data_IF_262109997865
#
_entry.id   IF_262109997865
#
_cell.length_a   1.000
_cell.length_b   1.000
_cell.length_c   1.000
_cell.angle_alpha   90.00
_cell.angle_beta   90.00
_cell.angle_gamma   90.00
#
_symmetry.space_group_name_H-M   'P 1'
#
loop_
_entity.id
_entity.type
_entity.pdbx_description
1 polymer ?
#
# COMPACT_ATOMS: atom_id res chain seq x y z
N UNK A 1 -0.77 -34.08 5.37
CA UNK A 1 0.03 -33.02 5.93
C UNK A 1 0.20 -32.27 5.31
N UNK A 2 1.25 -31.81 4.54
CA UNK A 2 1.88 -31.46 3.80
C UNK A 2 0.81 -30.39 2.86
N UNK A 3 0.00 -31.21 1.55
CA UNK A 3 -1.02 -30.67 0.78
C UNK A 3 -1.96 -29.84 1.65
N UNK A 4 -2.55 -30.06 3.19
CA UNK A 4 -3.68 -29.48 3.61
C UNK A 4 -2.93 -28.25 4.20
N UNK A 5 -1.46 -28.03 4.53
CA UNK A 5 -1.12 -26.98 4.88
C UNK A 5 -0.95 -26.14 4.32
N UNK A 6 -0.45 -26.37 2.57
CA UNK A 6 -0.79 -25.76 1.54
C UNK A 6 -1.90 -25.12 1.01
N UNK A 7 -2.74 -25.53 1.06
CA UNK A 7 -4.06 -25.22 0.54
C UNK A 7 -4.60 -23.96 1.56
N UNK A 8 -4.35 -24.46 3.06
CA UNK A 8 -4.56 -23.52 4.23
C UNK A 8 -3.64 -21.83 4.10
N UNK A 9 -2.58 -22.24 3.50
CA UNK A 9 -1.62 -20.98 3.54
C UNK A 9 -2.52 -20.73 1.62
N UNK A 10 -3.07 -20.71 0.99
CA UNK A 10 -3.09 -20.44 -0.26
C UNK A 10 -4.51 -19.56 0.02
N UNK A 11 -5.32 -20.15 1.09
CA UNK A 11 -6.91 -20.20 1.01
C UNK A 11 -6.43 -18.70 1.74
N UNK A 12 -5.71 -18.43 2.81
CA UNK A 12 -5.15 -17.57 3.54
C UNK A 12 -4.80 -16.30 3.05
N UNK A 13 -4.09 -16.47 1.72
CA UNK A 13 -3.62 -15.35 0.99
C UNK A 13 -4.88 -14.50 0.18
N UNK A 14 -5.69 -15.81 -0.64
CA UNK A 14 -6.53 -15.32 -1.09
C UNK A 14 -7.85 -14.54 -0.58
N UNK A 15 -7.36 -14.68 0.87
CA UNK A 15 -8.81 -14.29 1.70
C UNK A 15 -8.38 -12.63 2.01
N UNK A 16 -6.96 -12.64 2.46
CA UNK A 16 -6.38 -11.37 1.99
C UNK A 16 -6.38 -10.25 0.94
N UNK A 17 -5.78 -10.70 -0.31
CA UNK A 17 -6.36 -10.65 -1.39
C UNK A 17 -7.41 -9.52 -1.36
N UNK A 18 -8.45 -10.56 -1.51
CA UNK A 18 -10.03 -10.07 -1.51
C UNK A 18 -10.24 -8.97 -0.85
N UNK A 19 -9.84 -9.16 0.75
CA UNK A 19 -10.26 -8.31 1.69
C UNK A 19 -9.28 -6.95 1.57
N UNK A 20 -8.17 -6.94 0.71
CA UNK A 20 -7.34 -5.81 0.52
C UNK A 20 -8.05 -4.91 -1.16
N UNK A 21 -8.82 -5.82 -1.68
CA UNK A 21 -9.47 -5.35 -3.37
C UNK A 21 -10.78 -4.89 -2.82
N UNK A 22 -11.27 -5.10 -1.32
CA UNK A 22 -12.94 -4.75 -1.21
C UNK A 22 -12.74 -3.53 -1.10
N UNK A 23 -11.59 -3.19 -0.08
CA UNK A 23 -11.26 -2.08 0.80
C UNK A 23 -11.23 -1.12 -0.30
N UNK A 24 -10.07 -1.33 -1.24
CA UNK A 24 -9.46 -0.05 -2.22
C UNK A 24 -10.69 -0.27 -3.12
N UNK A 25 -11.40 -0.92 -3.74
CA UNK A 25 -12.95 -0.78 -4.32
C UNK A 25 -13.90 0.48 -3.49
N UNK A 26 -14.20 0.22 -2.09
CA UNK A 26 -14.78 0.89 -1.43
C UNK A 26 -14.05 2.31 -1.44
N UNK A 27 -12.63 2.74 -1.14
CA UNK A 27 -12.06 3.77 -1.25
C UNK A 27 -12.42 4.55 -2.45
N UNK A 28 -12.05 3.70 -3.66
CA UNK A 28 -12.29 4.33 -5.32
C UNK A 28 -13.69 5.08 -5.33
N UNK A 29 -14.51 4.09 -5.07
CA UNK A 29 -15.77 4.25 -5.27
C UNK A 29 -16.50 5.56 -4.08
N UNK A 30 -15.62 6.48 -3.63
CA UNK A 30 -16.42 6.85 -2.35
C UNK A 30 -15.87 8.83 -3.37
N UNK A 31 -17.29 9.60 -3.37
CA UNK A 31 -17.56 10.91 -3.90
C UNK A 31 -16.18 12.12 -3.82
N UNK A 32 -15.46 11.95 -4.51
CA UNK A 32 -14.17 12.76 -4.59
C UNK A 32 -13.01 12.34 -4.82
N UNK A 33 -12.80 11.04 -4.91
CA UNK A 33 -11.67 10.11 -5.37
C UNK A 33 -11.44 9.85 -6.70
N UNK A 34 -10.21 10.82 -6.69
CA UNK A 34 -9.50 10.92 -8.77
C UNK A 34 -8.62 9.41 -8.64
N UNK A 35 -8.32 8.74 -7.98
CA UNK A 35 -7.13 7.61 -7.92
C UNK A 35 -6.92 7.47 -6.82
N UNK A 36 -5.93 6.02 -6.80
CA UNK A 36 -5.41 5.11 -5.89
C UNK A 36 -4.53 5.20 -6.20
N UNK A 37 -3.27 5.17 -5.42
CA UNK A 37 -1.82 4.50 -5.81
C UNK A 37 -1.17 4.31 -4.36
N UNK A 38 -1.10 2.25 -4.64
CA UNK A 38 -0.39 1.70 -3.65
C UNK A 38 1.23 1.29 -4.10
N UNK A 39 1.86 1.73 -2.80
CA UNK A 39 3.80 1.14 -2.97
C UNK A 39 4.01 1.06 -2.17
N UNK A 40 5.53 0.55 -1.94
CA UNK A 40 5.89 -0.37 -1.01
C UNK A 40 7.03 1.08 -0.65
N UNK A 41 7.53 0.52 0.74
CA UNK A 41 8.33 1.04 1.56
C UNK A 41 9.77 2.19 0.39
N UNK A 42 10.14 1.50 -0.61
CA UNK A 42 10.74 1.52 -1.40
C UNK A 42 10.33 2.49 -2.47
N UNK A 43 9.33 2.74 -2.63
CA UNK A 43 8.83 3.55 -3.64
C UNK A 43 8.44 2.41 -5.26
N UNK A 44 8.46 1.31 -5.00
CA UNK A 44 7.49 0.55 -6.26
C UNK A 44 6.22 0.36 -5.72
N UNK A 45 5.58 0.70 -7.37
CA UNK A 45 4.53 0.38 -7.38
C UNK A 45 3.49 -0.74 -7.41
N UNK A 46 3.12 -1.26 -6.32
CA UNK A 46 2.33 -2.48 -6.56
C UNK A 46 0.62 -2.12 -7.34
N UNK A 47 -0.16 -0.98 -7.24
CA UNK A 47 -1.45 -0.68 -7.82
C UNK A 47 -1.36 0.69 -7.48
N UNK A 48 -2.48 0.99 -8.84
CA UNK A 48 -2.16 2.50 -9.95
C UNK A 48 -3.75 2.46 -10.31
N UNK A 49 -4.42 3.62 -10.13
CA UNK A 49 -5.47 3.78 -11.11
C UNK A 49 -5.22 5.14 -12.01
N UNK A 50 -3.55 5.71 -11.73
CA UNK A 50 -3.22 6.66 -12.44
C UNK A 50 -2.39 6.39 -13.70
N UNK A 51 -2.15 7.10 -14.76
CA UNK A 51 -1.00 6.48 -15.68
C UNK A 51 0.22 6.07 -15.77
N UNK A 52 1.18 5.56 -16.34
CA UNK A 52 2.59 5.58 -15.64
C UNK A 52 3.24 6.65 -15.42
N UNK A 53 2.82 7.46 -15.88
CA UNK A 53 4.05 8.95 -15.92
C UNK A 53 3.60 9.62 -14.41
N UNK A 54 2.17 9.71 -14.25
CA UNK A 54 1.82 10.19 -12.95
C UNK A 54 2.32 9.26 -11.56
N UNK A 55 2.02 8.00 -11.88
CA UNK A 55 1.91 6.75 -10.83
C UNK A 55 3.89 6.95 -10.17
N UNK A 56 4.68 7.20 -11.35
CA UNK A 56 6.41 6.98 -11.02
C UNK A 56 6.33 8.37 -10.39
N UNK A 57 5.85 9.43 -10.46
CA UNK A 57 6.13 11.21 -9.84
C UNK A 57 5.68 11.11 -8.45
N UNK A 58 4.23 10.46 -8.56
CA UNK A 58 3.83 10.63 -6.98
C UNK A 58 4.42 9.15 -6.39
N UNK A 59 4.76 8.18 -6.45
CA UNK A 59 5.23 7.21 -5.92
C UNK A 59 6.75 7.77 -5.48
N UNK A 60 7.42 8.29 -6.02
CA UNK A 60 9.11 8.94 -5.65
C UNK A 60 8.82 9.79 -4.68
N UNK A 61 7.81 11.06 -5.27
CA UNK A 61 7.33 11.88 -4.33
C UNK A 61 6.89 11.72 -2.74
N UNK A 62 5.71 10.67 -2.87
CA UNK A 62 4.96 10.63 -1.73
C UNK A 62 6.30 9.39 -0.52
N UNK A 63 7.04 8.65 -1.51
CA UNK A 63 8.14 7.88 -0.23
C UNK A 63 8.75 8.40 0.44
N UNK A 64 9.38 9.92 -0.63
CA UNK A 64 10.39 10.81 0.06
C UNK A 64 9.80 11.56 1.15
N UNK A 65 8.42 12.19 1.33
CA UNK A 65 8.08 12.74 1.91
C UNK A 65 7.66 12.18 3.38
N UNK A 66 7.66 11.06 3.14
CA UNK A 66 6.98 9.77 4.25
C UNK A 66 8.07 9.64 4.77
N UNK A 67 9.12 9.51 4.10
CA UNK A 67 10.50 8.82 4.82
C UNK A 67 11.42 10.05 5.76
N UNK A 68 11.01 11.21 5.48
CA UNK A 68 11.44 12.52 6.06
C UNK A 68 10.47 12.62 6.88
N UNK A 69 9.38 12.74 6.97
CA UNK A 69 8.54 13.35 7.85
C UNK A 69 8.45 11.80 9.28
N UNK A 70 9.00 10.79 8.83
CA UNK A 70 9.09 9.46 9.65
C UNK A 70 10.57 9.74 10.62
N UNK A 71 11.68 10.48 9.91
CA UNK A 71 12.72 10.59 10.51
C UNK A 71 12.95 11.80 10.98
N UNK A 72 12.04 12.62 10.83
CA UNK A 72 11.72 14.04 11.94
C UNK A 72 11.05 13.43 13.01
N UNK A 73 9.91 13.11 13.34
CA UNK A 73 9.40 12.44 14.01
C UNK A 73 9.71 11.79 14.68
N UNK A 74 11.34 10.40 14.53
CA UNK A 74 11.87 10.30 15.37
C UNK A 74 13.12 11.34 16.08
N UNK A 75 13.30 11.91 15.74
CA UNK A 75 14.51 12.97 15.89
C UNK A 75 13.77 14.02 17.26
N UNK A 76 12.40 14.10 17.15
CA UNK A 76 11.59 14.81 17.74
C UNK A 76 11.41 14.27 19.06
N UNK A 77 10.70 12.93 19.03
CA UNK A 77 10.63 11.77 20.05
C UNK A 77 10.73 10.69 19.86
N UNK A 78 12.59 9.94 20.47
CA UNK A 78 12.99 9.19 19.78
C UNK A 78 11.95 7.62 20.36
N UNK A 79 10.78 7.47 21.58
CA UNK A 79 10.06 6.73 21.70
C UNK A 79 8.66 6.79 21.15
N UNK A 80 8.81 7.50 20.81
CA UNK A 80 7.17 7.33 19.37
C UNK A 80 7.45 6.27 18.56
N UNK A 81 7.69 5.11 18.37
CA UNK A 81 7.87 3.74 17.83
C UNK A 81 8.94 3.01 18.15
#
# INVERSE_FOLDING_TARGET
MEIEIYYNVYIFELYLYSEAEEILNRIKNHKGVIGILVVNSEGLIIKSTFDQQQSDLHASLLTQLSKKARDVIRELDPQVF
#
